data_IF_370531069357
#
_entry.id   IF_370531069357
#
_cell.length_a   1.000
_cell.length_b   1.000
_cell.length_c   1.000
_cell.angle_alpha   90.00
_cell.angle_beta   90.00
_cell.angle_gamma   90.00
#
_symmetry.space_group_name_H-M   'P 1'
#
loop_
_entity.id
_entity.type
_entity.pdbx_description
1 polymer ?
#
# COMPACT_ATOMS: atom_id res chain seq x y z
N UNK A 1 7.80 9.00 -8.40
CA UNK A 1 7.76 7.91 -9.02
C UNK A 1 6.61 7.46 -8.87
N UNK A 2 5.76 7.29 -7.45
CA UNK A 2 4.26 6.66 -7.99
C UNK A 2 3.59 7.94 -8.38
N UNK A 3 3.48 8.90 -8.11
CA UNK A 3 2.79 10.05 -8.88
C UNK A 3 2.65 9.87 -10.37
N UNK A 4 4.26 9.82 -11.05
CA UNK A 4 4.63 10.00 -12.29
C UNK A 4 3.83 8.33 -12.56
N UNK A 5 4.08 7.47 -12.22
CA UNK A 5 3.59 6.41 -12.36
C UNK A 5 1.72 5.98 -12.50
N UNK A 6 0.90 6.85 -12.00
CA UNK A 6 -0.67 6.93 -12.22
C UNK A 6 -0.85 8.06 -13.22
N UNK A 7 -0.34 8.89 -12.88
CA UNK A 7 -0.29 9.87 -14.22
C UNK A 7 0.16 9.18 -15.64
N UNK A 8 1.05 8.83 -15.94
CA UNK A 8 1.32 7.81 -16.66
C UNK A 8 0.16 6.80 -17.01
N UNK A 9 -0.39 6.09 -16.30
CA UNK A 9 -0.87 4.97 -16.79
C UNK A 9 -2.44 5.33 -16.90
N UNK A 10 -2.83 6.74 -16.40
CA UNK A 10 -4.12 7.68 -16.74
C UNK A 10 -4.14 8.19 -17.99
N UNK A 11 -2.79 8.62 -18.65
CA UNK A 11 -2.65 9.30 -20.15
C UNK A 11 -2.66 7.90 -21.14
N UNK A 12 -2.08 6.68 -20.46
CA UNK A 12 -1.76 5.53 -21.86
C UNK A 12 -3.41 4.97 -21.47
N UNK A 13 -4.18 5.19 -20.64
CA UNK A 13 -5.40 4.45 -20.82
C UNK A 13 -5.59 2.69 -20.18
N UNK A 14 -4.66 2.71 -18.95
CA UNK A 14 -4.18 1.69 -18.63
C UNK A 14 -5.19 1.43 -17.24
N UNK A 15 -5.57 0.64 -17.29
CA UNK A 15 -7.06 -0.35 -16.89
C UNK A 15 -6.48 -1.06 -15.24
N UNK A 16 -5.22 -1.10 -14.85
CA UNK A 16 -4.79 -1.70 -13.64
C UNK A 16 -3.18 -1.30 -13.35
N UNK A 17 -2.86 -0.73 -12.50
CA UNK A 17 -1.07 -0.13 -12.16
C UNK A 17 -1.55 -0.82 -10.45
N UNK A 18 -0.32 -1.82 -11.00
CA UNK A 18 0.66 -2.67 -9.23
C UNK A 18 1.55 -1.34 -8.96
N UNK A 19 1.66 -1.52 -7.84
CA UNK A 19 2.75 -0.14 -6.98
C UNK A 19 3.40 -1.27 -6.09
N UNK A 20 4.54 -1.84 -6.38
CA UNK A 20 5.15 -2.56 -5.47
C UNK A 20 5.61 -1.79 -3.78
N UNK A 21 5.75 -1.85 -2.81
CA UNK A 21 6.30 -1.39 -1.47
C UNK A 21 7.40 -2.00 -0.99
N UNK A 22 8.02 -1.17 0.19
CA UNK A 22 9.32 -2.03 1.09
C UNK A 22 8.74 -3.07 1.78
N UNK A 23 9.34 -4.11 2.05
CA UNK A 23 8.16 -5.31 2.85
C UNK A 23 9.64 -5.24 4.11
N UNK A 24 10.28 -4.60 4.39
CA UNK A 24 11.14 -4.56 5.56
C UNK A 24 10.47 -4.24 6.67
N UNK A 25 10.25 -5.17 7.57
CA UNK A 25 9.59 -5.01 8.96
C UNK A 25 10.46 -4.48 10.13
N UNK A 26 11.53 -4.61 10.01
CA UNK A 26 12.62 -4.48 10.94
C UNK A 26 12.76 -2.80 11.30
N UNK A 27 12.22 -2.15 10.77
CA UNK A 27 12.02 -0.24 10.45
C UNK A 27 10.57 0.15 10.03
N UNK A 28 9.44 -0.68 10.82
CA UNK A 28 8.21 -0.60 11.38
C UNK A 28 7.83 0.89 10.82
N UNK A 29 8.16 1.70 11.47
CA UNK A 29 7.59 3.15 11.73
C UNK A 29 7.84 3.89 10.25
N UNK A 30 9.61 3.85 10.04
CA UNK A 30 9.58 4.24 8.45
C UNK A 30 8.77 4.31 7.13
N UNK A 31 8.30 2.38 7.56
CA UNK A 31 7.77 1.96 6.32
C UNK A 31 6.12 2.34 6.23
N UNK A 32 5.95 2.48 7.80
CA UNK A 32 4.59 2.95 7.50
C UNK A 32 4.25 4.16 7.24
N UNK A 33 5.19 5.25 7.72
CA UNK A 33 5.42 6.94 7.13
C UNK A 33 5.05 6.77 5.61
N UNK A 34 6.40 6.04 4.46
CA UNK A 34 6.21 5.99 3.28
C UNK A 34 5.17 5.58 2.67
N UNK A 35 3.90 4.24 3.29
CA UNK A 35 2.81 3.94 2.98
C UNK A 35 1.73 5.49 3.13
N UNK A 36 1.55 5.66 3.88
CA UNK A 36 1.13 6.89 4.26
C UNK A 36 1.34 8.10 3.38
N UNK A 37 2.79 8.42 2.61
CA UNK A 37 2.76 9.71 1.71
C UNK A 37 2.35 8.55 0.36
N UNK A 38 2.76 7.69 0.02
CA UNK A 38 2.15 7.05 -1.04
C UNK A 38 0.48 7.60 -1.49
N UNK A 39 -0.32 6.89 -0.10
CA UNK A 39 -1.85 7.20 -0.37
C UNK A 39 -1.84 8.35 -0.76
N UNK A 40 -1.41 9.24 0.31
CA UNK A 40 -1.21 10.81 -0.17
C UNK A 40 -0.98 11.51 -1.35
N UNK A 41 0.20 10.67 -1.77
CA UNK A 41 0.41 11.21 -3.27
C UNK A 41 -0.32 10.06 -4.09
N UNK A 42 -0.98 9.59 -4.01
CA UNK A 42 -2.02 9.00 -5.57
C UNK A 42 -3.90 10.00 -5.18
N UNK A 43 -3.85 9.78 -4.02
CA UNK A 43 -4.78 10.72 -3.50
C UNK A 43 -4.97 12.40 -4.24
N UNK A 44 -3.91 12.60 -4.80
CA UNK A 44 -3.98 14.23 -5.40
C UNK A 44 -3.94 14.10 -6.82
N UNK A 45 -3.86 13.09 -7.40
CA UNK A 45 -4.28 12.64 -9.12
C UNK A 45 -6.13 12.00 -8.50
N UNK A 46 -6.26 10.89 -7.94
CA UNK A 46 -7.19 10.26 -8.18
C UNK A 46 -8.03 10.14 -6.62
N UNK A 47 -9.15 10.80 -5.85
CA UNK A 47 -9.49 10.40 -4.70
C UNK A 47 -10.03 9.41 -4.09
N UNK A 48 -10.11 8.47 -4.77
CA UNK A 48 -10.53 7.23 -5.19
C UNK A 48 -9.34 5.96 -4.94
N UNK A 49 -8.02 6.62 -5.49
CA UNK A 49 -6.71 5.75 -5.18
C UNK A 49 -5.86 5.47 -3.47
N UNK A 50 -5.57 4.51 -3.55
CA UNK A 50 -5.53 3.69 -4.07
C UNK A 50 -6.74 3.14 -3.83
N UNK A 51 -7.35 2.13 -5.25
CA UNK A 51 -8.45 1.48 -4.87
C UNK A 51 -8.63 -0.44 -4.40
N UNK A 52 -7.46 -0.62 -4.41
CA UNK A 52 -7.01 -1.90 -3.26
C UNK A 52 -5.54 -1.94 -2.73
N UNK A 53 -5.46 -2.03 -1.59
CA UNK A 53 -4.54 -1.96 -0.94
C UNK A 53 -4.16 -3.74 0.12
N UNK A 54 -3.65 -4.53 -0.45
CA UNK A 54 -3.68 -5.99 -0.51
C UNK A 54 -2.20 -5.93 0.45
N UNK A 55 -2.42 -7.10 1.68
CA UNK A 55 -1.08 -7.09 2.63
C UNK A 55 -0.84 -8.52 2.25
N UNK A 56 0.33 -8.68 2.19
CA UNK A 56 0.78 -10.25 1.92
C UNK A 56 1.51 -10.46 3.19
N UNK A 57 0.90 -11.65 4.15
CA UNK A 57 1.18 -12.08 4.99
C UNK A 57 1.73 -13.48 5.23
N UNK A 58 2.77 -14.03 5.90
CA UNK A 58 3.42 -15.37 6.08
C UNK A 58 2.85 -15.91 6.86
N UNK A 59 2.07 -17.22 6.66
CA UNK A 59 0.81 -17.87 7.58
C UNK A 59 1.75 -18.66 8.62
N UNK A 60 2.93 -19.46 8.55
CA UNK A 60 3.77 -19.73 9.44
C UNK A 60 4.01 -18.53 10.50
N UNK A 61 4.21 -17.50 10.79
CA UNK A 61 4.44 -16.72 11.30
C UNK A 61 3.29 -16.36 12.59
N UNK A 62 2.06 -17.39 12.39
CA UNK A 62 0.95 -17.33 13.78
C UNK A 62 0.16 -16.34 13.70
N UNK A 63 0.33 -15.17 15.39
CA UNK A 63 -0.11 -14.15 15.96
C UNK A 63 0.41 -12.85 15.14
N UNK A 64 2.40 -13.37 14.55
CA UNK A 64 2.83 -11.97 14.48
C UNK A 64 2.24 -11.81 13.06
N UNK A 65 1.63 -12.62 12.27
CA UNK A 65 0.62 -11.67 11.21
C UNK A 65 -0.04 -10.95 11.20
N UNK A 66 -1.23 -11.70 12.35
CA UNK A 66 -1.97 -10.49 12.87
C UNK A 66 -1.51 -9.24 13.51
N UNK A 67 -0.54 -9.15 14.16
CA UNK A 67 -0.02 -7.84 14.68
C UNK A 67 0.33 -7.33 13.57
N UNK A 68 1.06 -7.52 12.67
CA UNK A 68 1.64 -6.85 11.18
C UNK A 68 0.39 -6.63 10.77
N UNK A 69 -0.81 -7.21 10.56
CA UNK A 69 -1.72 -6.59 10.04
C UNK A 69 -2.51 -5.45 10.67
N UNK A 70 -3.23 -5.61 11.92
CA UNK A 70 -3.13 -4.43 12.82
C UNK A 70 -2.16 -3.07 12.31
N UNK A 71 -0.96 -2.98 11.96
CA UNK A 71 0.24 -1.86 12.18
C UNK A 71 -0.13 -1.49 10.70
N UNK A 72 0.08 -2.30 9.78
CA UNK A 72 -0.06 -2.09 8.72
C UNK A 72 -1.73 -1.23 8.08
N UNK A 73 -2.58 -1.82 8.55
CA UNK A 73 -3.94 -1.41 8.36
C UNK A 73 -3.99 0.10 9.10
N UNK A 74 -3.62 0.49 10.24
CA UNK A 74 -3.69 1.76 10.60
C UNK A 74 -2.94 2.38 10.09
N UNK A 75 -2.06 2.46 9.41
CA UNK A 75 -1.20 3.34 8.54
C UNK A 75 -1.68 3.39 7.26
N UNK A 76 -2.11 2.22 6.63
CA UNK A 76 -3.51 2.07 5.03
C UNK A 76 -4.11 1.26 5.58
N UNK A 77 -5.50 1.57 5.04
CA UNK A 77 -6.07 0.36 5.47
C UNK A 77 -6.49 -0.54 4.49
N UNK A 78 -6.07 -1.56 4.81
CA UNK A 78 -6.29 -3.12 3.98
C UNK A 78 -7.48 -2.70 3.76
N UNK A 79 -7.64 -3.22 2.03
CA UNK A 79 -9.60 -3.35 1.90
C UNK A 79 -9.40 -5.08 0.85
N UNK A 80 -7.98 -5.65 0.48
CA UNK A 80 -8.43 -7.27 0.86
C UNK A 80 -8.31 -7.65 2.14
N UNK A 81 -9.30 -8.10 2.70
CA UNK A 81 -9.04 -9.44 4.11
C UNK A 81 -8.43 -10.81 3.25
N UNK A 82 -7.73 -11.36 4.03
CA UNK A 82 -7.07 -13.17 2.93
C UNK A 82 -8.61 -13.70 3.06
#
# INVERSE_FOLDING_TARGET
MVYDALAAARARGVDVLIADTAGRLHNKSHLMEELKKVRRVMGKLDADAPHEVMLVLDAGTGQNALSQASTFNEAVPVTGSP
#
